data_IF_790825245469
#
_entry.id   IF_790825245469
#
_cell.length_a   1.000
_cell.length_b   1.000
_cell.length_c   1.000
_cell.angle_alpha   90.00
_cell.angle_beta   90.00
_cell.angle_gamma   90.00
#
_symmetry.space_group_name_H-M   'P 1'
#
loop_
_entity.id
_entity.type
_entity.pdbx_description
1 polymer ?
#
# COMPACT_ATOMS: atom_id res chain seq x y z
N UNK A 1 3.33 8.71 0.94
CA UNK A 1 4.39 9.27 2.26
C UNK A 1 5.68 9.22 1.74
N UNK A 2 6.69 8.69 1.20
CA UNK A 2 7.98 8.78 0.64
C UNK A 2 7.92 10.49 -0.19
N UNK A 3 7.18 10.32 -1.19
CA UNK A 3 6.88 11.56 -2.46
C UNK A 3 6.48 12.85 -1.39
N UNK A 4 5.80 12.59 -0.24
CA UNK A 4 5.04 13.78 0.45
C UNK A 4 6.42 14.30 1.45
N UNK A 5 7.03 13.49 1.79
CA UNK A 5 8.29 14.12 2.20
C UNK A 5 9.84 14.72 1.40
N UNK A 6 9.46 13.90 0.21
CA UNK A 6 10.88 14.72 -0.28
C UNK A 6 10.14 15.82 -1.64
N UNK A 7 9.12 15.86 -1.93
CA UNK A 7 8.35 16.38 -2.81
C UNK A 7 8.44 15.85 -4.53
N UNK A 8 8.80 14.48 -4.28
CA UNK A 8 9.70 13.92 -6.00
C UNK A 8 9.20 12.87 -5.82
N UNK A 9 8.91 12.21 -6.68
CA UNK A 9 8.85 10.85 -7.30
C UNK A 9 10.07 9.91 -7.21
N UNK A 10 9.71 9.27 -6.03
CA UNK A 10 10.11 7.88 -5.47
C UNK A 10 11.20 7.12 -6.32
N UNK A 11 10.50 6.72 -7.59
CA UNK A 11 10.94 5.50 -8.39
C UNK A 11 9.96 6.10 -9.51
N UNK A 12 11.10 6.83 -10.37
CA UNK A 12 10.44 7.53 -11.79
C UNK A 12 11.05 6.24 -12.75
N UNK A 13 10.03 5.57 -13.43
CA UNK A 13 10.80 4.63 -14.19
C UNK A 13 9.85 4.85 -15.62
N UNK A 14 10.20 5.32 -16.68
CA UNK A 14 9.92 5.03 -17.59
C UNK A 14 9.28 3.90 -18.58
N UNK A 15 9.06 2.68 -18.26
CA UNK A 15 8.33 1.33 -18.28
C UNK A 15 8.20 0.41 -17.22
N UNK A 16 7.96 -0.93 -17.57
CA UNK A 16 7.51 -1.61 -16.47
C UNK A 16 9.09 -2.12 -16.05
N UNK A 17 10.10 -2.18 -16.86
CA UNK A 17 11.47 -2.71 -16.75
C UNK A 17 12.75 -1.83 -15.77
N UNK A 18 12.11 -0.63 -16.13
CA UNK A 18 12.78 0.21 -15.85
C UNK A 18 12.64 1.14 -14.59
N UNK A 19 11.19 0.53 -14.09
CA UNK A 19 10.37 1.45 -12.64
C UNK A 19 11.05 -0.11 -11.50
N UNK A 20 10.93 -1.36 -12.45
CA UNK A 20 11.71 -2.46 -11.61
C UNK A 20 13.05 -1.96 -11.14
N UNK A 21 14.02 -1.82 -12.59
CA UNK A 21 15.36 -1.16 -11.91
C UNK A 21 15.51 -0.53 -10.60
N UNK A 22 15.07 1.23 -11.00
CA UNK A 22 14.65 2.35 -9.85
C UNK A 22 14.03 1.56 -8.66
N UNK A 23 13.45 0.91 -8.73
CA UNK A 23 13.13 -0.18 -7.29
C UNK A 23 14.41 -0.66 -6.56
N UNK A 24 15.06 -1.54 -7.54
CA UNK A 24 15.99 -2.12 -6.85
C UNK A 24 17.34 -1.54 -6.57
N UNK A 25 17.14 0.01 -7.27
CA UNK A 25 18.30 1.13 -6.78
C UNK A 25 18.49 1.34 -5.62
N UNK A 26 17.06 1.08 -4.86
CA UNK A 26 16.93 1.80 -3.78
C UNK A 26 16.77 0.28 -2.81
N UNK A 27 16.22 -0.78 -3.45
CA UNK A 27 15.65 -1.90 -2.24
C UNK A 27 16.49 -2.91 -1.86
N UNK A 28 17.82 -3.16 -3.48
CA UNK A 28 18.73 -3.71 -3.52
C UNK A 28 17.86 -5.55 -4.17
N UNK A 29 18.85 -5.71 -4.33
CA UNK A 29 18.85 -7.11 -5.23
C UNK A 29 18.33 -8.15 -4.36
N UNK A 30 16.69 -8.44 -4.93
CA UNK A 30 15.76 -9.70 -3.51
C UNK A 30 17.07 -10.89 -3.53
N UNK A 31 16.59 -11.84 -2.42
CA UNK A 31 17.06 -12.71 -2.49
C UNK A 31 16.66 -13.60 -3.02
N UNK A 32 17.45 -14.97 -3.34
CA UNK A 32 17.42 -15.85 -4.22
C UNK A 32 15.85 -16.72 -3.58
N UNK A 33 15.83 -16.58 -1.94
CA UNK A 33 14.28 -17.12 -1.65
C UNK A 33 12.89 -16.68 -2.40
N UNK A 34 13.20 -15.62 -2.97
CA UNK A 34 12.28 -14.19 -3.34
C UNK A 34 12.24 -14.86 -4.70
N UNK A 35 12.83 -14.76 -5.55
CA UNK A 35 13.12 -15.33 -7.06
C UNK A 35 12.45 -16.23 -6.90
N UNK A 36 12.53 -17.36 -6.41
CA UNK A 36 12.04 -18.72 -6.48
C UNK A 36 10.51 -18.83 -6.48
N UNK A 37 10.03 -18.08 -5.62
CA UNK A 37 8.16 -17.36 -5.17
C UNK A 37 7.93 -16.93 -6.42
N UNK A 38 8.42 -16.74 -7.05
CA UNK A 38 7.91 -15.72 -8.88
C UNK A 38 7.07 -17.34 -9.53
N UNK A 39 6.24 -16.66 -10.09
CA UNK A 39 5.58 -18.07 -10.87
C UNK A 39 5.71 -17.77 -12.32
N UNK A 40 6.36 -16.81 -13.00
CA UNK A 40 6.89 -16.71 -14.22
C UNK A 40 7.93 -16.86 -14.48
N UNK A 41 8.57 -17.70 -15.36
CA UNK A 41 9.92 -18.45 -15.80
C UNK A 41 10.70 -16.95 -16.67
N UNK A 42 10.28 -16.32 -16.86
CA UNK A 42 10.37 -15.21 -17.89
C UNK A 42 10.99 -13.90 -16.71
N UNK A 43 10.09 -13.98 -15.48
CA UNK A 43 10.40 -12.99 -14.41
C UNK A 43 11.42 -13.86 -13.57
N UNK A 44 11.97 -14.92 -13.62
CA UNK A 44 13.34 -15.35 -12.38
C UNK A 44 14.25 -15.01 -13.66
N UNK A 45 14.42 -15.47 -14.78
CA UNK A 45 15.61 -15.16 -15.85
C UNK A 45 15.91 -13.50 -15.62
N UNK A 46 15.13 -13.12 -15.92
CA UNK A 46 15.22 -11.45 -16.02
C UNK A 46 15.97 -11.11 -14.60
N UNK A 47 15.23 -11.14 -13.38
CA UNK A 47 15.94 -11.40 -12.05
C UNK A 47 17.02 -11.39 -12.01
N UNK A 48 17.57 -13.08 -12.76
CA UNK A 48 19.07 -13.56 -12.19
C UNK A 48 20.05 -12.90 -13.19
N UNK A 49 19.39 -12.36 -14.62
CA UNK A 49 19.89 -11.85 -15.25
C UNK A 49 20.55 -9.99 -15.04
N UNK A 50 20.12 -9.71 -13.78
CA UNK A 50 20.36 -8.23 -13.40
C UNK A 50 21.58 -8.17 -12.45
N UNK A 51 22.50 -7.34 -12.44
CA UNK A 51 23.73 -6.88 -12.14
C UNK A 51 23.24 -7.13 -10.05
N UNK A 52 23.70 -7.88 -8.85
CA UNK A 52 23.61 -7.45 -7.94
C UNK A 52 23.96 -5.42 -7.36
N UNK A 53 22.70 -5.50 -6.12
CA UNK A 53 22.74 -4.46 -5.85
C UNK A 53 22.57 -4.32 -4.65
N UNK A 54 23.50 -3.38 -4.05
CA UNK A 54 23.22 -3.13 -2.30
C UNK A 54 21.70 -2.35 -2.39
N UNK A 55 20.88 -2.56 -1.05
CA UNK A 55 20.46 -1.91 -0.95
C UNK A 55 21.09 -0.70 -0.23
N UNK A 56 20.14 0.42 -0.50
CA UNK A 56 20.15 1.92 -0.22
C UNK A 56 20.14 2.19 1.17
N UNK A 57 21.13 3.01 2.34
CA UNK A 57 20.36 3.84 3.17
C UNK A 57 18.79 4.47 3.24
N UNK A 58 17.82 4.33 3.83
CA UNK A 58 16.78 4.98 3.42
C UNK A 58 16.84 6.18 4.03
N UNK A 59 17.70 6.71 5.38
CA UNK A 59 17.30 8.06 5.90
C UNK A 59 18.54 9.08 4.51
N UNK A 60 19.29 8.40 3.37
CA UNK A 60 20.36 9.17 2.49
C UNK A 60 19.18 9.43 1.71
N UNK A 61 18.11 8.14 0.88
CA UNK A 61 17.29 8.69 -0.37
C UNK A 61 16.14 9.86 0.62
N UNK A 62 15.74 9.12 1.40
CA UNK A 62 14.65 9.82 2.23
C UNK A 62 15.32 11.51 3.33
N UNK A 63 15.88 12.54 2.20
CA UNK A 63 16.36 14.01 2.63
C UNK A 63 15.16 14.19 3.33
N UNK A 64 15.40 14.55 4.62
CA UNK A 64 14.25 15.72 5.37
C UNK A 64 12.75 14.64 6.55
N UNK A 65 13.56 13.36 6.01
CA UNK A 65 12.47 12.49 6.79
C UNK A 65 13.00 12.71 8.29
N UNK A 66 12.24 12.22 9.39
CA UNK A 66 12.55 11.69 10.52
C UNK A 66 12.87 9.86 10.82
N UNK A 67 14.07 9.84 12.21
CA UNK A 67 14.23 8.71 11.81
C UNK A 67 13.37 7.14 11.61
N UNK A 68 11.93 7.74 12.68
CA UNK A 68 10.93 6.89 12.52
C UNK A 68 9.99 6.79 11.12
N UNK A 69 9.75 8.13 10.68
CA UNK A 69 9.14 7.98 9.28
C UNK A 69 10.30 6.87 8.37
N UNK A 70 11.61 7.08 8.54
CA UNK A 70 12.40 6.52 7.65
C UNK A 70 12.20 5.14 7.86
N UNK A 71 12.57 4.50 9.47
CA UNK A 71 11.95 3.58 9.93
C UNK A 71 10.63 2.58 9.53
N UNK A 72 9.62 3.63 9.17
CA UNK A 72 8.20 2.86 8.87
C UNK A 72 8.36 2.66 7.25
N UNK A 73 9.04 3.39 6.34
CA UNK A 73 9.20 3.28 4.85
C UNK A 73 10.22 2.30 4.47
N UNK A 74 11.05 2.26 5.75
CA UNK A 74 11.47 0.76 4.91
C UNK A 74 10.78 -0.84 5.24
N UNK A 75 9.84 -0.17 6.42
CA UNK A 75 8.98 -1.35 6.55
C UNK A 75 8.20 -1.69 5.88
N UNK A 76 8.05 -0.53 5.01
CA UNK A 76 6.68 -0.71 3.90
C UNK A 76 6.99 -1.10 2.49
N UNK A 77 8.52 -0.59 2.16
CA UNK A 77 9.22 -0.22 0.95
C UNK A 77 10.32 -1.66 0.81
N UNK A 78 9.52 -2.97 1.34
CA UNK A 78 10.12 -4.18 0.88
C UNK A 78 9.63 -5.23 -0.13
N UNK A 79 10.17 -6.03 -1.06
CA UNK A 79 10.19 -6.27 -2.48
C UNK A 79 9.15 -7.38 -1.85
N UNK A 80 9.47 -8.68 -1.21
CA UNK A 80 8.58 -9.52 -0.74
C UNK A 80 7.46 -8.65 0.20
N UNK A 81 6.25 -9.29 -0.37
CA UNK A 81 4.96 -8.78 0.15
C UNK A 81 4.54 -9.23 1.46
N UNK A 82 4.90 -10.68 1.50
CA UNK A 82 4.57 -10.86 2.85
C UNK A 82 5.48 -10.33 4.08
N UNK A 83 6.47 -9.99 3.69
CA UNK A 83 7.52 -9.50 4.67
C UNK A 83 7.20 -7.77 4.98
N UNK A 84 6.22 -7.06 4.76
CA UNK A 84 5.61 -6.12 4.02
C UNK A 84 4.92 -5.67 5.48
N UNK A 85 4.84 -4.35 6.24
CA UNK A 85 4.15 -4.18 7.28
C UNK A 85 2.72 -3.85 6.95
N UNK A 86 1.80 -4.73 7.71
CA UNK A 86 0.20 -4.63 7.51
C UNK A 86 -0.08 -2.75 8.26
N UNK A 87 -1.21 -2.51 7.19
CA UNK A 87 -1.86 -1.16 7.84
C UNK A 87 -1.99 -1.20 9.55
N UNK A 88 -2.34 -2.25 10.15
CA UNK A 88 -2.47 -2.34 11.68
C UNK A 88 -1.46 -2.05 12.38
N UNK A 89 -0.54 -2.75 11.84
CA UNK A 89 1.10 -2.57 12.35
C UNK A 89 1.60 -1.25 12.28
N UNK A 90 1.47 -0.85 10.99
CA UNK A 90 2.07 0.16 11.02
C UNK A 90 1.36 1.76 11.24
N UNK A 91 0.09 1.34 12.19
CA UNK A 91 -0.87 2.67 12.70
C UNK A 91 -0.12 2.85 13.97
N UNK A 92 -0.10 1.14 14.30
CA UNK A 92 1.17 0.91 15.69
C UNK A 92 2.20 1.63 15.77
N UNK A 93 2.83 2.00 14.87
CA UNK A 93 4.11 2.30 14.85
C UNK A 93 4.11 4.02 15.38
N UNK A 94 5.33 3.71 16.42
CA UNK A 94 5.66 5.29 16.79
C UNK A 94 5.66 6.77 16.09
N UNK A 95 5.92 6.44 14.87
CA UNK A 95 5.75 7.67 13.73
C UNK A 95 4.27 8.29 13.93
N UNK A 96 3.04 7.34 14.35
CA UNK A 96 1.93 8.27 14.75
C UNK A 96 1.30 8.04 15.86
N UNK A 97 1.88 8.36 16.89
CA UNK A 97 1.79 7.82 18.17
C UNK A 97 0.88 8.88 18.70
N UNK A 98 1.30 9.95 18.52
CA UNK A 98 0.77 11.30 18.62
C UNK A 98 -0.48 11.40 18.34
N UNK A 99 -1.01 10.84 16.92
CA UNK A 99 -2.66 11.06 15.97
C UNK A 99 -3.09 9.54 16.11
N UNK A 100 -2.92 8.20 17.16
CA UNK A 100 -3.21 7.41 17.35
C UNK A 100 -5.04 7.48 18.33
N UNK A 101 -5.70 7.28 17.84
CA UNK A 101 -7.32 7.14 18.88
C UNK A 101 -7.55 5.70 18.32
N UNK A 102 -7.42 4.41 18.72
CA UNK A 102 -7.97 2.99 19.37
C UNK A 102 -9.19 3.04 18.74
N UNK A 103 -10.15 3.96 19.60
CA UNK A 103 -11.58 4.32 19.49
C UNK A 103 -12.16 4.37 18.03
N UNK A 104 -10.78 4.88 17.33
CA UNK A 104 -10.98 5.86 15.77
C UNK A 104 -10.56 4.83 14.63
N UNK A 105 -10.63 3.69 15.32
CA UNK A 105 -9.65 2.65 14.33
C UNK A 105 -10.75 1.28 13.74
N UNK A 106 -12.09 1.72 13.16
CA UNK A 106 -13.24 0.18 13.28
C UNK A 106 -12.63 -0.36 12.21
N UNK A 107 -13.08 -1.91 12.43
CA UNK A 107 -12.70 -2.90 11.44
C UNK A 107 -14.13 -2.68 10.68
N UNK A 108 -14.16 -2.49 9.11
CA UNK A 108 -14.75 -2.76 8.53
C UNK A 108 -15.70 -4.62 8.22
N UNK A 109 -17.13 -4.27 7.94
CA UNK A 109 -17.78 -5.65 7.95
C UNK A 109 -17.55 -6.26 6.78
N UNK A 110 -17.11 -7.87 7.14
CA UNK A 110 -16.75 -8.83 5.98
C UNK A 110 -17.62 -8.55 4.84
N UNK A 111 -17.01 -7.94 3.42
CA UNK A 111 -17.32 -7.78 2.46
C UNK A 111 -17.65 -9.09 1.70
N UNK A 112 -19.08 -9.36 1.43
CA UNK A 112 -18.93 -10.28 0.33
C UNK A 112 -18.93 -10.49 -0.85
N UNK A 113 -17.82 -11.08 -1.07
CA UNK A 113 -16.92 -11.25 -2.69
C UNK A 113 -17.69 -12.73 -3.41
N UNK A 114 -18.10 -13.23 -2.76
CA UNK A 114 -18.86 -14.03 -3.64
C UNK A 114 -19.79 -13.82 -4.87
N UNK A 115 -19.72 -12.79 -5.57
CA UNK A 115 -20.67 -12.13 -6.82
C UNK A 115 -19.51 -12.06 -7.80
N UNK A 116 -17.80 -12.02 -7.00
CA UNK A 116 -16.87 -11.57 -8.20
C UNK A 116 -16.46 -12.40 -8.89
N UNK A 117 -16.41 -13.59 -8.80
CA UNK A 117 -16.48 -14.84 -9.67
C UNK A 117 -17.48 -15.40 -10.35
N UNK A 118 -18.51 -15.16 -10.56
CA UNK A 118 -19.83 -15.34 -11.16
C UNK A 118 -20.40 -15.35 -12.54
N UNK A 119 -19.73 -16.41 -13.59
CA UNK A 119 -20.33 -15.49 -14.90
C UNK A 119 -21.75 -15.07 -14.81
N UNK A 120 -22.62 -14.01 -14.86
CA UNK A 120 -23.49 -13.30 -15.19
C UNK A 120 -23.51 -12.98 -16.20
N UNK A 121 -24.67 -12.79 -17.60
CA UNK A 121 -25.36 -12.19 -18.33
C UNK A 121 -25.59 -10.55 -17.87
N UNK A 122 -25.24 -10.00 -19.04
CA UNK A 122 -25.30 -8.51 -18.89
C UNK A 122 -27.05 -8.16 -18.48
N UNK A 123 -28.35 -8.53 -18.51
CA UNK A 123 -29.54 -8.82 -18.08
C UNK A 123 -29.26 -8.97 -16.67
N UNK A 124 -28.81 -9.87 -16.18
CA UNK A 124 -28.28 -10.13 -14.67
C UNK A 124 -28.09 -9.39 -14.24
N UNK A 125 -26.88 -8.85 -14.84
CA UNK A 125 -25.95 -7.79 -14.13
C UNK A 125 -26.88 -6.22 -13.39
N UNK A 126 -27.48 -6.34 -15.26
CA UNK A 126 -28.39 -4.84 -14.97
C UNK A 126 -29.31 -4.80 -13.82
N UNK A 127 -30.14 -6.38 -13.39
CA UNK A 127 -31.31 -6.56 -12.44
C UNK A 127 -30.46 -6.21 -11.26
N UNK A 128 -28.84 -6.70 -10.89
CA UNK A 128 -28.67 -7.05 -9.58
C UNK A 128 -27.79 -5.15 -9.02
N UNK A 129 -27.59 -4.71 -10.03
CA UNK A 129 -27.55 -3.41 -10.21
C UNK A 129 -28.76 -2.65 -9.62
N UNK A 130 -29.85 -2.54 -10.67
CA UNK A 130 -30.66 -2.03 -10.29
C UNK A 130 -31.16 -2.51 -8.62
N UNK A 131 -31.39 -3.50 -8.16
CA UNK A 131 -31.89 -3.76 -7.02
C UNK A 131 -30.97 -3.23 -5.71
N UNK A 132 -29.74 -3.26 -5.70
CA UNK A 132 -28.37 -2.09 -5.52
C UNK A 132 -28.83 -0.73 -5.42
N UNK A 133 -29.37 -0.28 -5.83
CA UNK A 133 -29.93 1.11 -5.91
C UNK A 133 -30.92 1.54 -5.24
N UNK A 134 -32.02 0.40 -5.76
CA UNK A 134 -33.42 0.55 -5.00
C UNK A 134 -33.29 0.18 -3.22
N UNK A 135 -32.31 -0.51 -3.02
CA UNK A 135 -32.33 -1.47 -1.63
C UNK A 135 -31.19 -0.21 -0.99
N UNK A 136 -30.55 0.65 -1.40
CA UNK A 136 -29.70 2.05 -0.78
C UNK A 136 -30.21 2.74 0.07
N UNK A 137 -29.35 2.79 1.33
CA UNK A 137 -30.03 3.34 2.58
C UNK A 137 -29.46 4.79 2.92
N UNK A 138 -29.47 5.72 2.26
CA UNK A 138 -28.42 7.02 2.74
C UNK A 138 -28.60 6.94 3.82
N UNK A 139 -26.84 7.10 4.65
CA UNK A 139 -26.67 7.17 5.71
C UNK A 139 -27.13 8.34 6.71
N UNK A 140 -27.31 7.44 7.72
CA UNK A 140 -28.22 8.97 8.88
C UNK A 140 -27.47 9.87 9.35
N UNK A 141 -27.73 10.87 8.69
CA UNK A 141 -27.11 11.98 9.17
C UNK A 141 -26.81 12.05 10.72
N UNK A 142 -25.86 11.43 11.23
CA UNK A 142 -24.78 11.76 12.23
C UNK A 142 -25.24 13.13 12.91
N UNK A 143 -25.69 13.56 13.86
CA UNK A 143 -25.94 15.22 14.33
C UNK A 143 -24.49 15.41 14.19
N UNK A 144 -24.45 16.72 13.73
CA UNK A 144 -23.48 17.75 13.84
C UNK A 144 -22.45 17.46 14.69
N UNK A 145 -21.08 17.21 13.78
CA UNK A 145 -20.01 17.21 14.72
C UNK A 145 -19.61 18.71 15.70
N UNK A 146 -19.35 18.32 16.89
CA UNK A 146 -19.26 20.04 17.26
C UNK A 146 -17.69 20.24 17.15
N UNK A 147 -17.52 21.17 16.33
CA UNK A 147 -16.19 21.23 16.31
C UNK A 147 -15.69 21.76 17.51
N UNK A 148 -13.97 20.77 17.73
CA UNK A 148 -12.93 20.87 18.52
C UNK A 148 -12.45 22.00 18.31
N UNK A 149 -12.68 23.32 18.60
CA UNK A 149 -11.95 24.40 18.28
C UNK A 149 -10.21 24.27 18.68
N UNK A 150 -9.69 24.82 17.26
CA UNK A 150 -8.24 24.32 17.87
C UNK A 150 -7.54 25.43 18.20
N UNK A 151 -7.42 25.36 19.44
CA UNK A 151 -6.63 26.24 20.51
C UNK A 151 -5.33 26.65 19.99
N UNK A 152 -4.65 27.93 19.17
CA UNK A 152 -3.69 28.19 19.04
C UNK A 152 -2.84 28.46 20.40
#
# INVERSE_FOLDING_TARGET
MAEMITGKILFKGNDHLDQLKEIMKVTGTPPPEFVQKLQSAEAKNYMEGLPELEKKDFASVLTNASPQAVNLLEKMLVLDAEQRVTAAEALAHPYFESLRDTEDEPKAQKYDDSFDDVDRTLEEWKRVTYKEVLSFKPPRQLGARVPKETAL
#
